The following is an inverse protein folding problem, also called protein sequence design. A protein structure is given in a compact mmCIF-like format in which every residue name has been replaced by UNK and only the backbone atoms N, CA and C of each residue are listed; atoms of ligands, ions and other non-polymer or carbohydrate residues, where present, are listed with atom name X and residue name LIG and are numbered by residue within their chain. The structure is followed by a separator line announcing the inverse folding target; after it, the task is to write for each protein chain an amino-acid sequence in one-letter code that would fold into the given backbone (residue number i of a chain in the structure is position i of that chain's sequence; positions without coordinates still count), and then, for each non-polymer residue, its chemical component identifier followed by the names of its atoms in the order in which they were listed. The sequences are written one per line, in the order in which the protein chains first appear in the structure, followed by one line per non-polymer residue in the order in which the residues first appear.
data_IF_166487512783
#
_entry.id   IF_166487512783
#
_cell.length_a   1.000
_cell.length_b   1.000
_cell.length_c   1.000
_cell.angle_alpha   90.00
_cell.angle_beta   90.00
_cell.angle_gamma   90.00
#
_symmetry.space_group_name_H-M   'P 1'
#
loop_
_entity.id
_entity.type
_entity.pdbx_description
1 polymer ?
#
# COMPACT_ATOMS: atom_id res chain seq x y z
N UNK A 1 35.63 23.68 3.52
CA UNK A 1 34.90 23.70 2.29
C UNK A 1 33.81 21.89 2.51
N UNK A 2 32.92 21.96 2.43
CA UNK A 2 32.13 20.91 2.64
C UNK A 2 32.28 20.07 1.16
N UNK A 3 32.85 18.39 1.61
CA UNK A 3 32.52 17.95 0.77
C UNK A 3 31.36 17.60 -0.36
N UNK A 4 31.44 17.77 -1.77
CA UNK A 4 30.50 17.67 -2.61
C UNK A 4 29.74 16.44 -2.13
N UNK A 5 29.72 15.47 -1.86
CA UNK A 5 29.12 14.21 -1.52
C UNK A 5 28.90 14.43 -0.56
N UNK A 6 29.34 14.92 0.69
CA UNK A 6 28.74 14.92 1.70
C UNK A 6 27.06 15.96 2.01
N UNK A 7 27.05 17.08 1.48
CA UNK A 7 25.91 17.78 0.15
C UNK A 7 24.98 16.57 -0.01
N UNK A 8 25.14 16.02 -0.87
CA UNK A 8 24.45 14.80 -1.68
C UNK A 8 23.92 13.85 -0.44
N UNK A 9 24.47 13.35 0.38
CA UNK A 9 24.07 12.47 1.32
C UNK A 9 23.25 13.46 2.12
N UNK A 10 23.63 14.49 2.60
CA UNK A 10 22.37 15.26 3.33
C UNK A 10 20.93 15.73 2.95
N UNK A 11 21.33 15.93 1.65
CA UNK A 11 19.99 15.83 0.68
C UNK A 11 19.45 14.57 0.55
N UNK A 12 19.70 13.95 0.21
CA UNK A 12 19.32 12.17 0.19
C UNK A 12 18.30 11.58 1.41
N UNK A 13 19.32 12.04 2.75
CA UNK A 13 18.08 11.61 3.68
C UNK A 13 17.31 12.81 3.86
N UNK A 14 16.95 13.87 3.46
CA UNK A 14 16.21 14.81 4.01
C UNK A 14 15.13 14.60 2.77
N UNK A 15 15.17 13.99 1.71
CA UNK A 15 14.20 13.71 0.88
C UNK A 15 13.62 12.15 1.09
N UNK A 16 14.38 11.09 1.66
CA UNK A 16 13.83 9.99 1.98
C UNK A 16 13.07 9.70 3.02
N UNK A 17 13.34 10.78 4.29
CA UNK A 17 12.27 11.22 5.37
C UNK A 17 11.13 12.54 4.64
N UNK A 18 11.44 12.85 4.08
CA UNK A 18 9.94 12.98 3.25
C UNK A 18 8.80 12.19 3.17
N UNK A 19 10.00 11.50 1.63
CA UNK A 19 8.37 10.41 1.29
C UNK A 19 8.11 9.72 2.52
N UNK A 20 8.71 9.19 2.89
CA UNK A 20 8.39 8.37 4.39
C UNK A 20 6.77 9.00 4.83
N UNK A 21 7.38 10.47 4.64
CA UNK A 21 6.58 11.25 5.80
C UNK A 21 4.87 11.19 4.95
N UNK A 22 5.28 11.52 3.66
CA UNK A 22 4.38 11.65 3.13
C UNK A 22 3.81 10.29 2.49
N UNK A 23 4.51 9.17 2.23
CA UNK A 23 3.61 7.79 2.47
C UNK A 23 2.82 7.86 3.66
N UNK A 24 3.26 7.77 4.65
CA UNK A 24 2.22 7.72 5.72
C UNK A 24 0.81 8.79 5.74
N UNK A 25 1.11 9.96 5.56
CA UNK A 25 -0.10 10.64 5.31
C UNK A 25 -0.82 10.21 3.93
N UNK A 26 -0.29 9.85 2.97
CA UNK A 26 -1.29 9.35 1.96
C UNK A 26 -2.14 7.87 2.23
N UNK A 27 -1.22 7.34 3.08
CA UNK A 27 -1.90 5.81 3.47
C UNK A 27 -3.04 6.36 4.56
N UNK A 28 -3.11 7.20 5.68
CA UNK A 28 -4.11 7.66 6.42
C UNK A 28 -5.21 8.18 6.24
N UNK A 29 -5.26 8.83 4.71
CA UNK A 29 -5.74 9.85 3.94
C UNK A 29 -6.92 8.54 3.49
N UNK A 30 -6.33 7.71 2.79
CA UNK A 30 -6.79 6.08 1.69
C UNK A 30 -7.52 5.59 2.80
N UNK A 31 -6.96 5.48 4.09
CA UNK A 31 -7.77 4.61 5.09
C UNK A 31 -9.17 5.32 5.60
N UNK A 32 -8.83 6.43 5.61
CA UNK A 32 -10.02 7.29 5.75
C UNK A 32 -10.93 7.49 5.13
N UNK A 33 -10.80 7.36 3.43
CA UNK A 33 -11.71 6.91 2.61
C UNK A 33 -12.50 5.47 2.35
N UNK A 34 -11.91 4.72 2.88
CA UNK A 34 -12.34 3.05 2.82
C UNK A 34 -13.11 3.09 4.07
N UNK A 35 -13.12 3.48 5.21
CA UNK A 35 -14.06 3.87 6.07
C UNK A 35 -15.36 4.25 5.84
N UNK A 36 -15.08 5.80 4.93
CA UNK A 36 -16.25 6.01 4.58
C UNK A 36 -17.01 5.06 3.48
N UNK A 37 -16.75 4.51 2.83
CA UNK A 37 -17.15 3.59 1.83
C UNK A 37 -17.80 2.36 2.16
N UNK A 38 -16.78 2.06 3.19
CA UNK A 38 -17.17 0.73 4.00
C UNK A 38 -18.85 0.31 4.46
N UNK A 39 -19.55 1.53 5.01
CA UNK A 39 -20.75 2.20 5.65
C UNK A 39 -21.68 1.36 4.44
N UNK A 40 -21.75 1.78 3.59
CA UNK A 40 -22.72 1.70 2.19
C UNK A 40 -22.02 0.37 1.43
N UNK A 41 -21.02 0.00 1.58
CA UNK A 41 -20.84 -1.79 1.04
C UNK A 41 -21.18 -2.17 2.23
N UNK A 42 -21.21 -2.63 3.50
CA UNK A 42 -21.67 -3.14 4.20
C UNK A 42 -23.55 -3.08 4.17
N UNK A 43 -24.09 -2.20 3.64
CA UNK A 43 -25.51 -1.59 3.87
C UNK A 43 -25.58 -2.38 2.05
N UNK A 44 -25.22 -2.16 1.20
CA UNK A 44 -25.78 -2.50 0.04
C UNK A 44 -25.23 -3.54 -0.56
N UNK A 45 -23.88 -4.52 -0.82
CA UNK A 45 -23.03 -5.12 -1.40
C UNK A 45 -23.09 -6.61 -0.42
N UNK A 46 -23.48 -6.26 1.29
CA UNK A 46 -23.20 -7.40 2.00
C UNK A 46 -24.48 -7.89 1.79
N UNK A 47 -25.50 -7.09 1.77
CA UNK A 47 -27.28 -7.62 1.89
C UNK A 47 -27.74 -8.50 1.06
N UNK A 48 -26.83 -8.26 -0.32
CA UNK A 48 -27.43 -8.98 -1.42
C UNK A 48 -27.06 -10.38 -1.81
N UNK A 49 -27.86 -11.25 -2.90
CA UNK A 49 -27.19 -12.43 -3.46
C UNK A 49 -26.00 -12.49 -3.36
N UNK A 50 -24.47 -13.01 -2.76
CA UNK A 50 -23.43 -12.95 -2.87
C UNK A 50 -23.17 -13.93 -4.53
N UNK A 51 -22.58 -13.34 -5.12
CA UNK A 51 -22.73 -13.68 -6.61
C UNK A 51 -20.88 -14.07 -6.98
N UNK A 52 -20.16 -14.78 -7.97
CA UNK A 52 -18.99 -14.72 -8.22
C UNK A 52 -18.44 -13.59 -8.15
N UNK A 53 -19.29 -12.70 -9.08
CA UNK A 53 -18.85 -11.17 -9.08
C UNK A 53 -18.65 -10.11 -8.22
N UNK A 54 -19.06 -10.19 -7.31
CA UNK A 54 -19.17 -10.05 -5.70
C UNK A 54 -18.16 -10.41 -5.02
N UNK A 55 -17.78 -11.74 -4.97
CA UNK A 55 -16.03 -12.26 -4.48
C UNK A 55 -14.70 -11.70 -5.47
N UNK A 56 -15.02 -11.51 -6.73
CA UNK A 56 -14.24 -10.90 -7.45
C UNK A 56 -14.17 -9.16 -7.23
N UNK A 57 -15.01 -8.62 -6.89
CA UNK A 57 -15.01 -6.48 -6.26
C UNK A 57 -14.50 -6.34 -5.33
N UNK A 58 -14.56 -8.13 -4.45
CA UNK A 58 -14.03 -7.66 -2.61
C UNK A 58 -12.78 -8.32 -3.24
N UNK A 59 -11.73 -9.10 -3.61
CA UNK A 59 -11.16 -9.27 -3.74
C UNK A 59 -10.18 -8.19 -4.40
N UNK A 60 -10.67 -7.24 -5.22
CA UNK A 60 -10.19 -6.59 -5.94
C UNK A 60 -10.26 -5.14 -5.00
N UNK A 61 -10.74 -5.02 -4.40
CA UNK A 61 -11.32 -4.13 -3.53
C UNK A 61 -10.41 -3.74 -2.37
N UNK A 62 -10.31 -5.61 -1.65
CA UNK A 62 -9.45 -5.43 -0.52
C UNK A 62 -7.40 -5.57 -0.91
N UNK A 63 -7.71 -5.83 -1.70
CA UNK A 63 -6.44 -6.22 -2.03
C UNK A 63 -5.10 -4.93 -2.40
N UNK A 64 -5.40 -3.75 -2.63
CA UNK A 64 -5.42 -2.64 -2.88
C UNK A 64 -4.63 -2.29 -1.57
N UNK A 65 -5.65 -1.88 -0.56
CA UNK A 65 -5.54 -1.39 1.07
C UNK A 65 -4.20 -2.61 1.68
N UNK A 66 -4.24 -3.29 1.46
CA UNK A 66 -3.34 -4.95 1.80
C UNK A 66 -1.59 -4.45 1.01
N UNK A 67 -2.00 -3.98 -0.29
CA UNK A 67 -0.41 -3.53 -0.71
C UNK A 67 -0.05 -2.36 -0.41
N UNK A 68 -0.53 -1.75 0.17
CA UNK A 68 -0.64 -0.12 0.81
C UNK A 68 -0.61 -0.20 2.52
N UNK A 69 -0.56 -0.81 3.50
CA UNK A 69 -0.54 -1.51 4.50
C UNK A 69 0.74 -2.53 4.59
N UNK A 70 1.25 -3.32 3.31
CA UNK A 70 2.42 -4.32 3.34
C UNK A 70 3.50 -3.15 3.42
N UNK A 71 3.35 -2.33 2.02
CA UNK A 71 4.35 -0.94 2.07
C UNK A 71 4.95 0.01 3.46
N UNK A 72 3.52 0.46 3.98
CA UNK A 72 3.64 0.93 5.45
C UNK A 72 4.45 0.66 5.90
N UNK A 73 4.56 -1.05 6.49
CA UNK A 73 5.16 -2.17 7.10
C UNK A 73 6.38 -1.64 7.06
N UNK A 74 7.33 -2.22 5.64
CA UNK A 74 8.34 -1.98 5.28
C UNK A 74 9.42 -0.76 5.26
N UNK A 75 8.60 0.39 5.30
CA UNK A 75 9.23 1.75 6.17
C UNK A 75 9.58 1.32 7.32
N UNK A 76 8.70 0.73 8.43
CA UNK A 76 9.20 0.69 9.41
C UNK A 76 9.97 -0.40 10.11
N UNK A 77 9.85 -1.76 9.54
CA UNK A 77 10.26 -2.37 9.72
C UNK A 77 11.92 -3.12 9.07
N UNK A 78 12.65 -3.11 9.70
CA UNK A 78 14.26 -3.77 9.45
C UNK A 78 14.07 -5.22 8.94
N UNK A 79 13.25 -5.97 9.21
CA UNK A 79 12.98 -7.41 9.04
C UNK A 79 12.49 -7.53 7.34
N UNK A 80 12.56 -5.93 6.45
CA UNK A 80 12.21 -6.52 5.30
C UNK A 80 13.69 -6.70 4.32
N UNK A 81 13.59 -8.03 4.16
CA UNK A 81 14.44 -7.97 3.52
C UNK A 81 14.81 -7.53 1.65
N UNK A 82 15.56 -7.62 0.87
CA UNK A 82 15.45 -7.69 -0.59
C UNK A 82 14.40 -8.64 -1.01
N UNK A 83 15.07 -10.00 -0.52
CA UNK A 83 14.16 -11.31 -0.80
C UNK A 83 12.97 -11.26 -0.58
N UNK A 84 12.54 -10.89 0.48
CA UNK A 84 10.88 -10.69 0.53
C UNK A 84 10.56 -9.27 0.20
N UNK A 85 11.20 -8.69 0.00
CA UNK A 85 10.50 -7.56 -1.31
C UNK A 85 10.10 -7.71 -2.53
N UNK A 86 11.19 -8.95 -2.95
CA UNK A 86 10.67 -9.38 -4.37
C UNK A 86 9.53 -10.57 -4.61
N UNK A 87 9.50 -11.16 -3.06
CA UNK A 87 8.53 -12.20 -3.15
C UNK A 87 7.23 -11.29 -3.38
N UNK A 88 7.20 -10.81 -2.29
CA UNK A 88 5.82 -9.99 -2.25
C UNK A 88 5.49 -8.97 -3.40
N UNK A 89 6.62 -8.61 -4.50
CA UNK A 89 6.56 -7.58 -5.52
C UNK A 89 5.52 -8.45 -6.37
N UNK A 90 6.33 -9.55 -6.61
CA UNK A 90 5.72 -10.53 -7.75
C UNK A 90 4.87 -11.25 -7.25
N UNK A 91 4.40 -11.95 -6.43
CA UNK A 91 3.14 -12.16 -5.41
C UNK A 91 1.47 -10.98 -5.82
N UNK A 92 2.53 -9.97 -5.78
CA UNK A 92 1.23 -8.82 -6.05
C UNK A 92 1.15 -8.66 -7.23
N UNK A 93 2.24 -8.55 -8.10
CA UNK A 93 2.18 -8.10 -9.72
C UNK A 93 1.06 -9.58 -10.13
N UNK A 94 1.01 -10.95 -9.98
CA UNK A 94 0.22 -11.78 -9.92
C UNK A 94 -1.14 -12.01 -9.97
N UNK A 95 -1.03 -11.49 -8.39
CA UNK A 95 -2.67 -11.82 -7.86
C UNK A 95 -2.98 -10.38 -9.01
N UNK A 96 -2.64 -8.89 -9.16
CA UNK A 96 -2.78 -8.08 -10.08
C UNK A 96 -2.93 -8.98 -11.48
N UNK A 97 -2.27 -9.51 -12.07
CA UNK A 97 -2.75 -10.17 -13.42
C UNK A 97 -3.84 -11.09 -13.54
N UNK A 98 -4.57 -11.82 -12.77
CA UNK A 98 -5.32 -13.02 -12.48
C UNK A 98 -6.40 -11.79 -12.58
N UNK A 99 -6.38 -10.50 -12.03
CA UNK A 99 -7.39 -9.89 -11.80
C UNK A 99 -8.03 -9.25 -13.01
N UNK A 100 -7.18 -9.07 -14.17
CA UNK A 100 -7.29 -7.92 -15.39
C UNK A 100 -7.66 -9.21 -16.09
#
# INVERSE_FOLDING_TARGET
MADPLSNSVAQLASDLFAQKLYYVATSALWTYDYFLTLGDEVAYAYSGRKSYIFYLFLMNRYFAPITILLSLLSYFLDAWTLDVFMLVFIATVLVASLML
#
